data_IF_303478502274
#
_entry.id   IF_303478502274
#
_cell.length_a   1.000
_cell.length_b   1.000
_cell.length_c   1.000
_cell.angle_alpha   90.00
_cell.angle_beta   90.00
_cell.angle_gamma   90.00
#
_symmetry.space_group_name_H-M   'P 1'
#
loop_
_entity.id
_entity.type
_entity.pdbx_description
1 polymer ?
#
# COMPACT_ATOMS: atom_id res chain seq x y z
N UNK A 1 -18.20 -29.38 34.57
CA UNK A 1 -18.11 -28.02 34.41
C UNK A 1 -17.02 -27.20 35.17
N UNK A 2 -16.23 -26.45 34.59
CA UNK A 2 -15.12 -26.42 33.56
C UNK A 2 -13.73 -26.63 33.46
N UNK A 3 -13.18 -27.16 32.79
CA UNK A 3 -11.84 -26.64 32.28
C UNK A 3 -12.00 -26.52 30.84
N UNK A 4 -12.08 -24.74 30.64
CA UNK A 4 -11.92 -24.19 29.19
C UNK A 4 -10.44 -23.92 29.68
N UNK A 5 -9.80 -24.40 28.29
CA UNK A 5 -8.97 -24.79 28.05
C UNK A 5 -8.81 -23.88 26.43
N UNK A 6 -8.58 -22.31 27.03
CA UNK A 6 -8.93 -21.39 26.18
C UNK A 6 -8.15 -21.98 24.86
N UNK A 7 -8.62 -21.90 23.58
CA UNK A 7 -8.52 -22.28 22.08
C UNK A 7 -7.23 -21.11 22.23
N UNK A 8 -5.94 -21.59 22.06
CA UNK A 8 -4.93 -20.46 21.84
C UNK A 8 -5.81 -19.81 20.82
N UNK A 9 -5.69 -18.48 20.80
CA UNK A 9 -6.20 -17.39 19.94
C UNK A 9 -4.62 -17.75 19.17
N UNK A 10 -4.56 -18.25 18.20
CA UNK A 10 -3.73 -18.48 16.86
C UNK A 10 -3.92 -17.54 16.07
N UNK A 11 -3.29 -16.19 16.83
CA UNK A 11 -2.73 -15.41 16.08
C UNK A 11 -2.03 -15.77 15.04
N UNK A 12 -2.53 -16.21 13.78
CA UNK A 12 -1.60 -16.83 12.57
C UNK A 12 -0.83 -15.20 12.01
N UNK A 13 -0.09 -15.20 11.74
CA UNK A 13 0.92 -14.31 11.12
C UNK A 13 -0.56 -13.55 10.30
N UNK A 14 -0.75 -12.73 10.65
CA UNK A 14 -2.00 -11.65 9.49
C UNK A 14 -1.32 -11.38 8.66
N UNK A 15 -1.26 -12.33 6.93
CA UNK A 15 -0.20 -11.97 6.41
C UNK A 15 -1.14 -10.35 5.56
N UNK A 16 -0.74 -8.78 6.00
CA UNK A 16 -1.14 -8.25 6.24
C UNK A 16 -1.29 -8.13 4.33
N UNK A 17 -2.62 -8.16 3.92
CA UNK A 17 -3.09 -8.52 2.66
C UNK A 17 -2.75 -7.33 1.75
N UNK A 18 -2.17 -6.21 2.21
CA UNK A 18 -2.29 -5.28 1.32
C UNK A 18 -0.86 -4.32 1.40
N UNK A 19 -0.26 -4.11 0.57
CA UNK A 19 0.91 -3.23 1.20
C UNK A 19 0.69 -1.80 0.10
N UNK A 20 1.03 -0.43 1.52
CA UNK A 20 0.49 0.71 0.59
C UNK A 20 2.59 1.01 -0.03
N UNK A 21 2.67 1.54 -0.76
CA UNK A 21 4.05 2.29 -1.08
C UNK A 21 3.61 3.48 -1.76
N UNK A 22 4.38 4.53 -1.28
CA UNK A 22 4.87 5.92 -2.29
C UNK A 22 5.74 5.98 -3.27
N UNK A 23 5.32 6.13 -4.33
CA UNK A 23 6.26 6.97 -5.29
C UNK A 23 6.29 8.16 -5.41
N UNK A 24 7.39 8.45 -5.20
CA UNK A 24 8.26 10.16 -5.35
C UNK A 24 9.03 10.35 -7.02
N UNK A 25 7.75 11.04 -7.69
CA UNK A 25 8.34 11.29 -9.11
C UNK A 25 9.54 12.74 -9.10
N UNK A 26 9.49 13.17 -7.68
CA UNK A 26 10.81 14.54 -7.95
C UNK A 26 12.22 13.73 -8.39
N UNK A 27 11.85 12.15 -7.82
CA UNK A 27 13.47 11.37 -7.90
C UNK A 27 13.37 10.39 -9.30
N UNK A 28 14.94 9.97 -9.58
CA UNK A 28 15.13 9.20 -10.46
C UNK A 28 14.42 7.64 -10.12
N UNK A 29 13.95 6.57 -10.95
CA UNK A 29 13.29 5.59 -10.23
C UNK A 29 14.42 4.77 -10.10
N UNK A 30 15.89 4.92 -10.44
CA UNK A 30 16.57 4.14 -9.50
C UNK A 30 17.30 4.67 -8.29
N UNK A 31 17.08 5.59 -7.78
CA UNK A 31 16.77 6.43 -6.14
C UNK A 31 16.14 5.40 -5.15
N UNK A 32 17.03 4.97 -3.85
CA UNK A 32 16.72 4.73 -3.01
C UNK A 32 15.05 5.05 -2.23
N UNK A 33 14.94 6.22 -2.18
CA UNK A 33 13.23 7.13 -2.22
C UNK A 33 12.35 7.08 -3.27
N UNK A 34 12.96 6.86 -4.23
CA UNK A 34 11.57 7.07 -5.24
C UNK A 34 10.31 5.86 -4.91
N UNK A 35 10.46 4.74 -4.40
CA UNK A 35 9.48 3.63 -4.21
C UNK A 35 9.60 3.42 -2.37
N UNK A 36 9.03 4.03 -1.46
CA UNK A 36 8.95 3.90 -0.01
C UNK A 36 7.94 2.53 0.71
N UNK A 37 7.65 1.74 1.09
CA UNK A 37 6.62 1.36 1.56
C UNK A 37 6.19 2.29 2.83
N UNK A 38 5.16 2.71 2.90
CA UNK A 38 4.43 3.26 3.80
C UNK A 38 3.91 2.55 5.20
N UNK A 39 3.07 1.79 4.72
CA UNK A 39 2.28 0.63 5.43
C UNK A 39 2.12 -0.79 5.07
N UNK A 40 1.79 -1.26 5.97
CA UNK A 40 1.13 -2.41 5.11
C UNK A 40 -0.40 -2.79 5.60
N UNK A 41 -1.17 -3.33 5.54
CA UNK A 41 -2.54 -2.88 6.27
C UNK A 41 -3.58 -4.12 5.43
N UNK A 42 -4.76 -4.84 6.39
CA UNK A 42 -5.65 -6.00 6.03
C UNK A 42 -6.74 -5.51 5.52
N UNK A 43 -7.02 -4.31 5.09
CA UNK A 43 -8.79 -3.65 5.03
C UNK A 43 -8.65 -2.71 3.82
N UNK A 44 -8.36 -2.83 2.59
CA UNK A 44 -8.52 -1.67 1.55
C UNK A 44 -8.84 -0.23 2.00
N UNK A 45 -9.92 0.07 2.84
CA UNK A 45 -10.28 1.15 3.24
C UNK A 45 -9.76 1.38 4.12
N UNK A 46 -8.43 1.47 4.57
CA UNK A 46 -7.57 2.43 5.49
C UNK A 46 -6.33 2.12 4.55
N UNK A 47 -6.46 2.05 3.11
CA UNK A 47 -5.69 2.90 2.15
C UNK A 47 -6.08 4.30 2.01
N UNK A 48 -4.79 5.06 1.70
CA UNK A 48 -5.99 6.61 1.43
C UNK A 48 -6.53 6.84 -0.06
N UNK A 49 -7.48 7.12 -0.29
CA UNK A 49 -8.27 7.53 -1.18
C UNK A 49 -7.46 8.61 -2.42
N UNK A 50 -6.82 9.19 -1.46
CA UNK A 50 -6.07 10.67 -2.05
C UNK A 50 -5.17 10.86 -1.60
N UNK A 51 -3.81 11.54 -2.53
CA UNK A 51 -2.96 11.85 -2.26
C UNK A 51 -2.75 13.26 -2.35
N UNK A 52 -2.59 14.20 -1.33
CA UNK A 52 -2.24 15.04 -1.70
C UNK A 52 -0.56 15.92 -2.11
N UNK A 53 -0.12 15.64 -2.48
CA UNK A 53 1.83 15.51 -3.26
C UNK A 53 1.37 15.78 -4.67
N UNK A 54 1.62 16.39 -5.46
CA UNK A 54 1.45 16.71 -6.71
C UNK A 54 2.72 16.01 -7.64
N UNK A 55 3.59 15.43 -6.92
CA UNK A 55 4.52 14.77 -7.68
C UNK A 55 4.85 13.28 -6.47
N UNK A 56 3.50 12.50 -6.26
CA UNK A 56 4.09 11.82 -5.38
C UNK A 56 2.58 10.61 -5.88
N UNK A 57 2.88 9.60 -5.78
CA UNK A 57 1.53 8.40 -6.43
C UNK A 57 1.81 7.50 -4.81
N UNK A 58 0.70 7.26 -4.55
CA UNK A 58 0.42 5.84 -3.67
C UNK A 58 0.02 5.08 -4.52
N UNK A 59 0.59 3.72 -4.59
CA UNK A 59 0.02 2.78 -5.05
C UNK A 59 -0.08 1.54 -3.96
N UNK A 60 -1.53 1.15 -3.96
CA UNK A 60 -1.35 -0.78 -3.29
C UNK A 60 -1.35 -1.76 -4.03
N UNK A 61 -0.51 -2.75 -3.28
CA UNK A 61 -0.48 -3.72 -3.69
C UNK A 61 -0.93 -5.08 -2.67
N UNK A 62 -1.49 -5.91 -3.59
CA UNK A 62 -2.33 -6.69 -2.78
C UNK A 62 -0.95 -8.05 -2.41
N UNK A 63 -0.65 -9.27 -1.92
CA UNK A 63 -0.18 -10.04 -1.35
C UNK A 63 0.65 -10.68 -2.14
N UNK A 64 0.31 -10.59 -3.86
CA UNK A 64 0.67 -11.93 -4.54
C UNK A 64 1.77 -10.05 -5.77
N UNK A 65 1.76 -9.20 -5.10
CA UNK A 65 2.39 -8.08 -5.73
C UNK A 65 1.60 -7.45 -6.90
N UNK A 66 -0.06 -7.83 -6.74
CA UNK A 66 -0.66 -7.02 -7.96
C UNK A 66 -1.20 -5.46 -7.47
N UNK A 67 -0.95 -4.90 -8.34
CA UNK A 67 -1.65 -3.17 -8.17
C UNK A 67 -3.46 -3.48 -7.95
N UNK A 68 -3.68 -2.99 -6.95
CA UNK A 68 -5.54 -3.01 -6.81
C UNK A 68 -5.99 -1.53 -6.65
N UNK A 69 -4.91 -0.48 -6.22
CA UNK A 69 -5.67 0.44 -6.22
C UNK A 69 -4.51 1.40 -6.37
N UNK A 70 -4.47 2.94 -7.14
CA UNK A 70 -3.54 3.47 -7.24
C UNK A 70 -4.25 5.03 -6.62
N UNK A 71 -3.75 6.21 -6.31
CA UNK A 71 -4.26 7.14 -5.85
C UNK A 71 -3.72 8.75 -7.43
N UNK A 72 -4.08 8.46 -8.08
CA UNK A 72 -3.96 9.60 -9.06
C UNK A 72 -3.14 10.98 -8.49
N UNK A 73 -1.39 10.26 -8.49
CA UNK A 73 -0.55 11.72 -8.01
C UNK A 73 -1.07 12.39 -9.85
N UNK A 74 -0.45 13.84 -10.06
CA UNK A 74 -0.38 14.49 -10.91
C UNK A 74 -0.94 13.47 -12.41
N UNK A 75 -2.11 14.25 -12.64
CA UNK A 75 -2.00 13.66 -14.33
C UNK A 75 -1.15 14.25 -14.86
N UNK A 76 0.05 13.26 -15.07
CA UNK A 76 1.33 13.64 -15.95
C UNK A 76 0.49 14.41 -17.00
N UNK A 77 1.07 15.71 -17.94
CA UNK A 77 0.83 16.24 -19.36
C UNK A 77 0.62 15.44 -20.14
N UNK A 78 -0.33 14.69 -20.53
CA UNK A 78 -0.85 14.03 -21.70
C UNK A 78 0.22 14.02 -22.83
N UNK A 79 1.70 13.60 -22.78
CA UNK A 79 2.52 13.60 -24.35
C UNK A 79 1.91 12.98 -24.86
N UNK A 80 1.23 12.90 -25.74
CA UNK A 80 0.44 12.57 -27.01
C UNK A 80 1.44 12.99 -27.92
N UNK A 81 2.42 12.04 -28.70
CA UNK A 81 3.06 11.65 -29.37
C UNK A 81 2.31 11.91 -31.02
#
# INVERSE_FOLDING_TARGET
MPSAYGQPDTLLPTEQSYSIVRFDESVPPDHELFATKLAEVDDLDESPDEWKRSNEELVVYDEVGRIIKRTDGPAAPSVLF
#
